data_IF_268790415944
#
_entry.id   IF_268790415944
#
_cell.length_a   1.000
_cell.length_b   1.000
_cell.length_c   1.000
_cell.angle_alpha   90.00
_cell.angle_beta   90.00
_cell.angle_gamma   90.00
#
_symmetry.space_group_name_H-M   'P 1'
#
loop_
_entity.id
_entity.type
_entity.pdbx_description
1 polymer ?
#
# COMPACT_ATOMS: atom_id res chain seq x y z
N UNK A 1 -3.31 17.07 -29.17
CA UNK A 1 -3.04 16.04 -28.30
C UNK A 1 -2.12 15.86 -27.37
N UNK A 2 -1.95 16.21 -26.17
CA UNK A 2 -0.76 16.56 -25.43
C UNK A 2 0.08 15.30 -25.30
N UNK A 3 0.71 14.59 -25.68
CA UNK A 3 1.81 13.38 -25.16
C UNK A 3 2.03 13.18 -23.73
N UNK A 4 1.94 12.62 -22.81
CA UNK A 4 2.02 12.69 -21.73
C UNK A 4 3.18 11.91 -22.16
N UNK A 5 4.33 12.66 -20.80
CA UNK A 5 5.73 12.14 -20.67
C UNK A 5 5.55 11.57 -19.94
N UNK A 6 6.19 9.84 -20.58
CA UNK A 6 6.46 8.77 -19.30
C UNK A 6 7.67 8.90 -18.83
N UNK A 7 7.90 9.51 -17.35
CA UNK A 7 8.28 9.63 -16.92
C UNK A 7 8.52 8.08 -15.50
N UNK A 8 10.06 7.93 -15.80
CA UNK A 8 9.90 6.10 -15.04
C UNK A 8 8.80 6.39 -13.58
N UNK A 9 8.30 5.92 -13.06
CA UNK A 9 7.41 5.73 -11.54
C UNK A 9 8.96 5.81 -10.78
N UNK A 10 8.73 6.45 -9.66
CA UNK A 10 9.37 6.68 -8.32
C UNK A 10 9.50 5.21 -7.61
N UNK A 11 10.54 4.49 -7.07
CA UNK A 11 10.89 3.85 -6.34
C UNK A 11 10.56 4.37 -4.86
N UNK A 12 10.13 3.49 -4.36
CA UNK A 12 9.36 3.66 -3.00
C UNK A 12 9.84 2.08 -2.14
N UNK A 13 10.65 3.14 -0.99
CA UNK A 13 10.92 1.96 -0.02
C UNK A 13 10.98 2.51 1.52
N UNK A 14 10.13 1.39 2.00
CA UNK A 14 9.39 1.59 3.44
C UNK A 14 10.67 0.75 4.10
N UNK A 15 11.20 1.42 5.02
CA UNK A 15 12.52 0.48 5.86
C UNK A 15 11.91 0.77 7.16
N UNK A 16 12.66 -0.26 8.10
CA UNK A 16 12.47 -1.22 9.09
C UNK A 16 13.10 0.20 10.24
N UNK A 17 13.06 2.01 9.93
CA UNK A 17 13.53 2.00 10.49
C UNK A 17 13.04 3.75 10.51
N UNK A 18 13.21 4.70 11.61
CA UNK A 18 12.79 6.51 11.59
C UNK A 18 14.29 6.77 11.53
N UNK A 19 14.06 7.80 10.29
CA UNK A 19 14.82 8.79 10.18
C UNK A 19 14.96 10.04 10.61
N UNK A 20 16.05 10.98 11.79
CA UNK A 20 15.53 11.84 11.81
C UNK A 20 16.12 13.19 10.87
N UNK A 21 15.61 12.85 9.21
CA UNK A 21 15.88 14.18 8.00
C UNK A 21 15.04 13.36 6.93
N UNK A 22 14.23 14.71 6.90
CA UNK A 22 13.20 15.09 5.89
C UNK A 22 13.85 15.55 4.97
N UNK A 23 14.34 15.20 3.54
CA UNK A 23 15.16 16.18 2.67
C UNK A 23 15.75 15.10 1.58
N UNK A 24 16.15 15.53 0.25
CA UNK A 24 16.69 15.00 -0.68
C UNK A 24 17.88 14.17 0.14
N UNK A 25 17.91 12.62 -0.61
CA UNK A 25 18.86 12.34 -0.50
C UNK A 25 19.73 11.15 -1.57
N UNK A 26 20.90 11.19 -1.96
CA UNK A 26 21.48 10.10 -2.88
C UNK A 26 21.17 8.59 -2.92
N UNK A 27 19.95 8.50 -2.94
CA UNK A 27 19.02 6.89 -2.70
C UNK A 27 19.82 6.27 -3.92
N UNK A 28 19.70 6.51 -4.63
CA UNK A 28 20.49 5.72 -5.60
C UNK A 28 21.85 5.04 -6.00
N UNK A 29 22.38 6.10 -5.76
CA UNK A 29 23.64 5.84 -5.82
C UNK A 29 24.26 4.82 -4.63
N UNK A 30 23.57 5.16 -3.35
CA UNK A 30 23.94 4.46 -2.10
C UNK A 30 23.13 2.95 -1.47
N UNK A 31 21.80 3.51 -2.15
CA UNK A 31 20.67 2.07 -1.66
C UNK A 31 20.60 1.20 -3.38
N UNK A 32 20.99 0.15 -3.54
CA UNK A 32 21.43 -0.87 -4.51
C UNK A 32 20.95 -2.17 -3.94
N UNK A 33 19.48 -2.46 -3.76
CA UNK A 33 18.75 -3.50 -3.88
C UNK A 33 19.12 -4.45 -4.78
N UNK A 34 19.89 -6.00 -4.57
CA UNK A 34 20.02 -6.99 -5.06
C UNK A 34 19.00 -8.21 -4.90
N UNK A 35 18.81 -8.69 -6.14
CA UNK A 35 17.92 -9.96 -5.82
C UNK A 35 18.32 -11.27 -5.29
N UNK A 36 17.39 -11.42 -4.39
CA UNK A 36 18.46 -12.58 -3.74
C UNK A 36 18.56 -14.32 -4.15
N UNK A 37 17.81 -14.51 -5.50
CA UNK A 37 17.42 -15.23 -6.07
C UNK A 37 16.32 -16.67 -5.66
N UNK A 38 16.14 -16.23 -4.82
CA UNK A 38 14.64 -17.19 -4.35
C UNK A 38 13.30 -16.35 -4.06
N UNK A 39 12.40 -16.36 -3.92
CA UNK A 39 10.70 -15.91 -3.54
C UNK A 39 10.15 -17.07 -2.02
N UNK A 40 9.34 -15.65 -1.50
CA UNK A 40 8.73 -15.97 -0.29
C UNK A 40 7.59 -15.95 -0.26
N UNK A 41 6.09 -16.41 -0.25
CA UNK A 41 4.72 -16.44 -0.71
C UNK A 41 4.68 -15.07 -1.83
N UNK A 42 5.08 -16.34 -2.71
CA UNK A 42 5.31 -15.60 -4.54
C UNK A 42 5.37 -14.57 -4.53
N UNK A 43 6.43 -13.73 -3.86
CA UNK A 43 7.66 -12.61 -4.10
C UNK A 43 8.61 -12.82 -4.10
N UNK A 44 9.64 -12.15 -5.02
CA UNK A 44 10.88 -12.21 -5.42
C UNK A 44 11.84 -11.31 -4.15
N UNK A 45 12.51 -12.12 -3.75
CA UNK A 45 13.02 -11.81 -2.05
C UNK A 45 14.43 -10.87 -3.00
N UNK A 46 14.78 -9.48 -1.95
CA UNK A 46 15.74 -8.42 -2.43
C UNK A 46 16.75 -8.45 -1.27
N UNK A 47 17.75 -8.01 -1.43
CA UNK A 47 18.48 -7.40 0.17
C UNK A 47 19.04 -6.27 -0.07
N UNK A 48 19.62 -5.31 0.70
CA UNK A 48 20.13 -4.62 0.89
C UNK A 48 20.96 -4.05 1.93
N UNK A 49 22.03 -2.78 2.21
CA UNK A 49 22.48 -2.46 3.34
C UNK A 49 21.91 -1.42 3.80
N UNK A 50 21.61 -0.81 5.27
CA UNK A 50 21.33 0.52 5.13
C UNK A 50 22.36 0.52 6.53
N UNK A 51 23.24 1.14 6.46
CA UNK A 51 23.78 1.63 7.75
C UNK A 51 24.67 0.48 8.42
N UNK A 52 24.90 -0.49 7.81
CA UNK A 52 25.94 -1.75 7.86
C UNK A 52 24.47 -2.23 8.52
N UNK A 53 23.74 -2.62 8.19
CA UNK A 53 22.48 -3.47 8.90
C UNK A 53 22.07 -4.31 7.55
N UNK A 54 21.61 -5.74 7.93
CA UNK A 54 20.91 -6.28 6.51
C UNK A 54 19.84 -5.75 6.35
N UNK A 55 18.89 -5.46 5.68
CA UNK A 55 17.54 -5.62 4.91
C UNK A 55 17.27 -6.85 4.06
N UNK A 56 16.26 -7.34 4.53
CA UNK A 56 15.42 -8.25 3.27
C UNK A 56 14.31 -7.76 2.76
N UNK A 57 13.93 -7.75 1.67
CA UNK A 57 12.77 -6.80 0.84
C UNK A 57 12.02 -7.44 -0.03
N UNK A 58 10.86 -7.31 -0.31
CA UNK A 58 9.75 -7.36 -1.20
C UNK A 58 8.84 -6.26 -1.81
N UNK A 59 8.75 -6.48 -3.14
CA UNK A 59 7.66 -5.90 -3.65
C UNK A 59 6.52 -6.02 -3.56
N UNK A 60 5.72 -4.90 -3.05
CA UNK A 60 4.32 -5.12 -3.11
C UNK A 60 3.32 -4.03 -3.69
N UNK A 61 2.72 -4.56 -4.85
CA UNK A 61 1.96 -4.15 -5.58
C UNK A 61 1.14 -3.44 -4.98
N UNK A 62 0.35 -2.42 -5.63
CA UNK A 62 -1.04 -2.07 -4.95
C UNK A 62 -2.36 -2.99 -5.58
N UNK A 63 -3.19 -3.20 -4.31
CA UNK A 63 -4.16 -4.26 -5.02
C UNK A 63 -5.00 -3.41 -6.19
N UNK A 64 -5.34 -4.66 -6.80
CA UNK A 64 -6.59 -3.76 -7.74
C UNK A 64 -7.61 -2.28 -7.86
N UNK A 65 -7.76 -1.60 -8.69
CA UNK A 65 -8.65 -0.82 -7.98
C UNK A 65 -8.12 0.59 -7.30
N UNK A 66 -7.00 0.17 -7.14
CA UNK A 66 -5.88 1.38 -5.93
C UNK A 66 -5.00 2.17 -7.25
N UNK A 67 -4.81 3.14 -6.53
CA UNK A 67 -3.29 4.01 -7.19
C UNK A 67 -2.78 4.82 -6.06
N UNK A 68 -1.25 4.50 -5.88
CA UNK A 68 -0.63 5.17 -5.04
C UNK A 68 -0.57 6.89 -5.18
N UNK A 69 -0.59 7.94 -4.71
CA UNK A 69 0.23 9.42 -4.60
C UNK A 69 0.85 9.61 -3.89
N UNK A 70 1.86 10.11 -3.58
CA UNK A 70 2.86 11.11 -3.19
C UNK A 70 2.38 12.15 -3.08
N UNK A 71 2.07 13.37 -1.68
CA UNK A 71 1.18 14.45 -0.91
C UNK A 71 1.94 15.23 -0.69
N UNK A 72 2.34 16.36 -0.76
CA UNK A 72 3.14 17.60 -0.08
C UNK A 72 1.88 18.89 -0.15
N UNK A 73 2.34 18.66 1.30
CA UNK A 73 1.51 20.06 1.88
C UNK A 73 2.43 21.20 0.79
N UNK A 74 1.02 22.32 0.68
CA UNK A 74 1.13 23.50 -0.12
C UNK A 74 1.21 24.92 0.25
N UNK A 75 1.82 25.53 -0.25
CA UNK A 75 2.06 27.08 0.82
C UNK A 75 1.22 27.28 1.89
N UNK A 76 1.50 27.72 2.49
CA UNK A 76 0.19 28.55 3.77
C UNK A 76 -0.37 29.44 3.00
N UNK A 77 -1.86 29.20 3.39
CA UNK A 77 -3.02 30.38 2.76
C UNK A 77 -2.46 31.61 3.38
N UNK A 78 -3.12 32.44 2.43
CA UNK A 78 -2.97 34.11 3.04
C UNK A 78 -4.09 34.26 4.57
N UNK A 79 -5.06 33.33 4.43
CA UNK A 79 -6.25 33.30 5.22
C UNK A 79 -5.29 32.19 6.46
N UNK A 80 -5.06 32.01 7.53
CA UNK A 80 -5.05 31.15 9.03
C UNK A 80 -5.97 30.22 9.63
N UNK A 81 -7.13 30.42 8.87
CA UNK A 81 -8.04 29.34 9.00
C UNK A 81 -8.39 28.29 8.21
N UNK A 82 -7.90 29.09 6.95
CA UNK A 82 -8.32 28.04 5.29
C UNK A 82 -7.44 26.77 5.43
N UNK A 83 -7.94 25.72 5.16
CA UNK A 83 -7.25 24.19 5.21
C UNK A 83 -6.38 24.05 4.44
N UNK A 84 -5.09 23.98 4.83
CA UNK A 84 -4.09 23.99 3.94
C UNK A 84 -3.84 23.21 3.03
N UNK A 85 -3.71 23.15 1.40
CA UNK A 85 -3.68 22.48 0.60
C UNK A 85 -2.72 21.23 0.54
N UNK A 86 -3.56 19.70 -0.67
CA UNK A 86 -2.00 19.19 -0.38
C UNK A 86 -1.63 18.99 -2.13
N UNK A 87 -0.90 19.10 -2.41
CA UNK A 87 -0.68 18.91 -3.41
C UNK A 87 0.10 17.34 -4.17
N UNK A 88 -0.19 17.08 -5.16
CA UNK A 88 0.04 15.28 -5.85
C UNK A 88 1.75 15.70 -6.75
N UNK A 89 2.21 15.18 -5.59
CA UNK A 89 3.90 15.15 -6.24
C UNK A 89 3.82 14.18 -7.20
N UNK A 90 3.70 12.92 -7.40
CA UNK A 90 4.10 11.59 -7.92
C UNK A 90 2.89 10.67 -7.73
N UNK A 91 2.45 9.78 -8.86
CA UNK A 91 1.99 8.54 -8.46
C UNK A 91 3.17 7.50 -8.79
N UNK A 92 2.59 6.25 -7.79
CA UNK A 92 3.29 5.08 -7.83
C UNK A 92 2.33 3.77 -7.79
N UNK A 93 2.98 2.47 -8.37
CA UNK A 93 2.02 1.18 -8.44
C UNK A 93 2.42 0.13 -7.25
N UNK A 94 3.62 0.29 -6.94
CA UNK A 94 4.37 -0.40 -6.03
C UNK A 94 5.15 0.22 -5.11
N UNK A 95 5.37 -0.18 -4.11
CA UNK A 95 6.76 0.18 -3.21
C UNK A 95 7.09 -1.25 -2.72
N UNK A 96 8.97 -1.04 -2.25
CA UNK A 96 9.11 -2.44 -1.36
C UNK A 96 9.40 -2.22 0.11
N UNK A 97 9.24 -3.17 1.02
CA UNK A 97 9.08 -3.08 1.76
C UNK A 97 10.51 -3.67 2.61
N UNK A 98 11.31 -3.51 3.78
CA UNK A 98 12.09 -4.14 4.13
C UNK A 98 11.72 -4.52 5.36
N UNK A 99 12.23 -5.86 5.85
CA UNK A 99 12.92 -5.91 7.22
C UNK A 99 14.21 -6.25 7.72
N UNK A 100 14.48 -5.89 8.81
CA UNK A 100 15.58 -6.16 9.48
C UNK A 100 16.22 -7.68 9.46
N UNK A 101 17.07 -8.42 8.95
CA UNK A 101 17.84 -9.62 8.59
C UNK A 101 16.69 -10.85 8.71
N UNK A 102 15.95 -10.39 7.84
CA UNK A 102 14.48 -11.38 8.09
C UNK A 102 13.95 -11.10 7.41
N UNK A 103 13.49 -12.72 5.77
CA UNK A 103 12.65 -12.24 4.85
C UNK A 103 11.29 -11.97 5.06
N UNK A 104 10.99 -10.62 4.50
CA UNK A 104 9.57 -10.68 3.88
C UNK A 104 8.42 -12.03 4.55
N UNK A 105 7.48 -11.38 5.09
CA UNK A 105 6.29 -12.74 5.32
C UNK A 105 4.74 -12.25 5.06
N UNK A 106 3.98 -13.53 5.05
CA UNK A 106 2.46 -13.38 5.34
C UNK A 106 2.40 -12.14 6.26
N UNK A 107 2.83 -12.17 7.45
CA UNK A 107 2.34 -11.86 8.91
C UNK A 107 3.04 -10.05 9.38
N UNK A 108 3.69 -9.88 7.99
CA UNK A 108 4.55 -8.75 8.29
C UNK A 108 3.13 -7.27 8.38
N UNK A 109 3.26 -6.44 9.04
CA UNK A 109 2.11 -4.99 8.88
C UNK A 109 1.88 -4.26 7.85
N UNK A 110 2.66 -4.07 7.09
CA UNK A 110 2.59 -3.55 5.89
C UNK A 110 1.85 -4.01 5.16
N UNK A 111 2.09 -5.06 4.96
CA UNK A 111 1.22 -6.30 3.97
C UNK A 111 0.04 -6.49 4.63
N UNK A 112 -0.13 -6.26 5.87
CA UNK A 112 -1.31 -7.02 6.38
C UNK A 112 -2.36 -5.80 6.42
N UNK A 113 -1.74 -4.64 6.13
CA UNK A 113 -2.53 -3.27 5.68
C UNK A 113 -2.70 -3.36 4.39
N UNK A 114 -2.21 -3.77 3.69
CA UNK A 114 -2.42 -3.89 1.94
C UNK A 114 -3.87 -4.93 1.78
N UNK A 115 -3.90 -6.26 2.48
CA UNK A 115 -4.76 -6.73 2.66
C UNK A 115 -5.77 -6.44 2.94
N UNK A 116 -5.94 -5.43 3.81
CA UNK A 116 -6.91 -5.06 4.67
C UNK A 116 -8.03 -3.41 3.56
N UNK A 117 -7.03 -3.87 2.50
CA UNK A 117 -8.11 -3.42 1.33
C UNK A 117 -9.10 -3.50 0.72
N UNK A 118 -8.51 -4.79 0.31
CA UNK A 118 -9.41 -6.00 -0.27
C UNK A 118 -10.76 -6.11 0.45
N UNK A 119 -10.17 -6.04 1.62
CA UNK A 119 -11.52 -6.81 2.75
C UNK A 119 -12.39 -5.52 3.17
N UNK A 120 -12.23 -4.24 2.85
CA UNK A 120 -12.60 -2.76 3.70
C UNK A 120 -13.79 -2.78 2.40
N UNK A 121 -13.12 -2.94 1.07
CA UNK A 121 -14.11 -3.01 0.08
C UNK A 121 -15.29 -3.59 -0.12
N UNK A 122 -15.71 -4.67 0.79
CA UNK A 122 -16.40 -6.06 0.85
C UNK A 122 -17.32 -5.34 1.59
N UNK A 123 -16.65 -4.79 2.71
CA UNK A 123 -17.43 -5.04 4.13
C UNK A 123 -18.03 -3.37 4.16
N UNK A 124 -17.69 -2.50 3.15
CA UNK A 124 -18.69 -1.48 3.02
C UNK A 124 -19.06 -1.07 1.35
N UNK A 125 -19.48 -2.63 1.02
CA UNK A 125 -20.12 -2.68 0.20
C UNK A 125 -21.87 -2.33 0.09
N UNK A 126 -22.30 -1.36 -0.93
CA UNK A 126 -23.96 -0.93 -0.48
C UNK A 126 -24.82 -1.98 -0.40
N UNK A 127 -25.62 -1.99 0.41
CA UNK A 127 -26.67 -3.20 1.06
C UNK A 127 -28.12 -2.56 -0.31
N UNK A 128 -28.45 -3.38 -0.72
CA UNK A 128 -29.67 -2.97 -1.38
C UNK A 128 -31.17 -3.38 -0.58
N UNK A 129 -31.98 -2.73 -0.08
CA UNK A 129 -32.76 -3.33 0.97
C UNK A 129 -33.97 -4.21 0.58
N UNK A 130 -33.58 -4.32 -0.67
CA UNK A 130 -34.90 -5.76 -1.10
C UNK A 130 -34.00 -6.84 -0.62
N UNK A 131 -32.18 -7.03 -1.02
CA UNK A 131 -31.70 -8.11 -0.56
C UNK A 131 -32.14 -8.72 0.24
N UNK A 132 -31.64 -7.75 1.43
CA UNK A 132 -32.28 -7.76 2.95
C UNK A 132 -33.14 -8.33 3.00
N UNK A 133 -34.19 -7.70 2.40
CA UNK A 133 -36.00 -7.82 2.92
C UNK A 133 -35.93 -9.61 2.34
N UNK A 134 -34.98 -10.00 0.95
CA UNK A 134 -35.35 -11.52 0.45
C UNK A 134 -34.60 -12.35 1.63
N UNK A 135 -33.49 -11.92 1.95
CA UNK A 135 -32.46 -13.02 3.12
C UNK A 135 -33.41 -13.20 4.11
N UNK A 136 -34.36 -12.41 4.44
CA UNK A 136 -34.96 -12.43 6.36
C UNK A 136 -36.24 -12.95 5.92
N UNK A 137 -36.68 -13.14 4.64
CA UNK A 137 -37.89 -14.24 4.18
C UNK A 137 -37.58 -15.50 4.01
N UNK A 138 -36.47 -15.78 3.35
CA UNK A 138 -35.71 -16.93 3.39
C UNK A 138 -35.53 -18.11 4.49
N UNK A 139 -35.25 -17.28 5.55
CA UNK A 139 -34.63 -17.45 6.64
C UNK A 139 -36.29 -18.11 7.73
N UNK A 140 -37.25 -17.62 6.98
CA UNK A 140 -38.44 -17.78 7.28
C UNK A 140 -39.17 -19.36 7.00
N UNK A 141 -38.90 -19.69 5.81
CA UNK A 141 -38.98 -20.97 5.34
C UNK A 141 -38.39 -22.35 6.02
N UNK A 142 -37.41 -22.17 6.61
CA UNK A 142 -36.40 -23.36 6.75
C UNK A 142 -36.62 -23.56 8.36
N UNK A 143 -37.71 -22.94 9.37
CA UNK A 143 -38.26 -23.13 10.56
C UNK A 143 -39.97 -24.05 10.64
N UNK A 144 -40.05 -24.24 9.20
CA UNK A 144 -41.41 -25.40 8.99
C UNK A 144 -41.52 -26.76 8.81
N UNK A 145 -39.99 -27.44 8.42
CA UNK A 145 -40.11 -28.63 7.68
C UNK A 145 -39.61 -29.67 8.81
N UNK A 146 -39.60 -29.56 9.90
CA UNK A 146 -39.10 -29.93 10.83
C UNK A 146 -40.52 -30.17 11.86
N UNK A 147 -41.49 -31.06 11.92
CA UNK A 147 -42.70 -31.68 12.83
C UNK A 147 -42.86 -32.87 12.81
#
# INVERSE_FOLDING_TARGET
>A
MQEASSSPLPSLHNLPCSLNYTGTAPVSAYFRPTPCGYAVDAADIQEAAFRGRQLKGASLPLPEGYSGQVLQRGLENADPDAPQPWIQQLPFAQLTYWNHDKDPSRTDGLKRSFEWLALASKVHAPVEPTEVAAMVQDKGLEKRAGG
#
